data_IF_501737183990
#
_entry.id   IF_501737183990
#
_cell.length_a   1.000
_cell.length_b   1.000
_cell.length_c   1.000
_cell.angle_alpha   90.00
_cell.angle_beta   90.00
_cell.angle_gamma   90.00
#
_symmetry.space_group_name_H-M   'P 1'
#
loop_
_entity.id
_entity.type
_entity.pdbx_description
1 polymer ?
#
# COMPACT_ATOMS: atom_id res chain seq x y z
N UNK A 1 -7.69 5.42 26.26
CA UNK A 1 -6.40 5.58 26.19
C UNK A 1 -5.92 5.99 24.61
N UNK A 2 -5.73 7.15 24.47
CA UNK A 2 -5.45 7.86 23.20
C UNK A 2 -3.77 7.70 22.47
N UNK A 3 -3.66 6.44 22.10
CA UNK A 3 -2.43 6.52 21.16
C UNK A 3 -1.44 7.46 21.31
N UNK A 4 -0.24 7.47 21.27
CA UNK A 4 0.69 8.67 20.93
C UNK A 4 0.81 9.07 19.60
N UNK A 5 0.49 10.14 18.94
CA UNK A 5 0.85 10.24 17.91
C UNK A 5 2.01 10.05 17.04
N UNK A 6 1.72 8.72 16.10
CA UNK A 6 2.66 7.76 15.64
C UNK A 6 3.71 9.23 14.83
N UNK A 7 5.07 9.27 15.51
CA UNK A 7 5.91 10.28 15.18
C UNK A 7 6.41 10.08 14.06
N UNK A 8 6.24 8.10 12.97
CA UNK A 8 6.81 8.20 12.00
C UNK A 8 5.86 6.83 11.44
N UNK A 9 4.66 7.81 10.59
CA UNK A 9 3.59 6.74 10.26
C UNK A 9 4.41 5.76 9.15
N UNK A 10 5.49 6.13 8.35
CA UNK A 10 5.95 5.54 7.29
C UNK A 10 6.57 4.46 8.05
N UNK A 11 7.50 4.59 8.29
CA UNK A 11 8.27 3.47 9.39
C UNK A 11 7.60 2.59 10.15
N UNK A 12 6.18 3.30 10.61
CA UNK A 12 5.04 2.11 11.03
C UNK A 12 4.33 0.78 10.26
N UNK A 13 4.18 1.58 9.03
CA UNK A 13 3.27 0.95 7.83
C UNK A 13 4.52 -0.15 7.22
N UNK A 14 6.06 -0.12 7.32
CA UNK A 14 7.16 -0.59 6.09
C UNK A 14 6.60 -1.55 7.74
N UNK A 15 6.85 -1.39 9.15
CA UNK A 15 6.80 -2.88 9.98
C UNK A 15 5.73 -3.82 9.84
N UNK A 16 4.43 -2.83 9.89
CA UNK A 16 3.35 -3.66 10.28
C UNK A 16 3.46 -4.73 8.45
N UNK A 17 3.56 -4.13 7.32
CA UNK A 17 4.06 -4.79 6.25
C UNK A 17 5.15 -6.02 6.01
N UNK A 18 5.78 -5.48 7.42
CA UNK A 18 6.89 -6.76 6.49
C UNK A 18 6.99 -8.06 7.94
N UNK A 19 6.03 -7.56 9.18
CA UNK A 19 5.56 -8.65 9.66
C UNK A 19 4.25 -9.50 9.48
N UNK A 20 3.29 -8.75 8.49
CA UNK A 20 2.48 -9.68 7.75
C UNK A 20 2.91 -10.66 6.68
N UNK A 21 3.68 -9.66 5.75
CA UNK A 21 4.40 -10.53 4.82
C UNK A 21 5.02 -11.62 5.68
N UNK A 22 6.09 -12.01 6.95
CA UNK A 22 6.59 -13.06 7.45
C UNK A 22 5.55 -13.68 8.06
N UNK A 23 4.66 -14.02 8.41
CA UNK A 23 3.54 -14.34 9.31
C UNK A 23 3.24 -15.10 8.02
N UNK A 24 3.08 -14.81 6.61
CA UNK A 24 2.24 -15.67 5.37
C UNK A 24 3.28 -16.13 4.32
N UNK A 25 4.74 -15.64 5.17
CA UNK A 25 5.82 -16.78 4.33
C UNK A 25 6.11 -16.01 3.29
N UNK A 26 5.72 -14.75 2.52
CA UNK A 26 5.71 -13.91 1.76
C UNK A 26 6.85 -13.13 1.28
N UNK A 27 7.41 -12.86 0.39
CA UNK A 27 8.28 -11.91 0.15
C UNK A 27 8.10 -10.35 0.05
N UNK A 28 8.92 -9.48 1.10
CA UNK A 28 8.18 -8.35 1.97
C UNK A 28 8.03 -7.41 1.25
N UNK A 29 9.78 -7.45 0.16
CA UNK A 29 9.69 -6.38 -0.90
C UNK A 29 8.30 -6.29 -1.78
N UNK A 30 8.60 -7.45 -2.29
CA UNK A 30 7.14 -7.49 -3.63
C UNK A 30 5.63 -7.13 -2.52
N UNK A 31 5.27 -7.45 -1.58
CA UNK A 31 4.22 -7.12 -0.87
C UNK A 31 4.38 -6.09 -0.49
N UNK A 32 5.44 -4.71 -0.53
CA UNK A 32 5.45 -3.61 0.12
C UNK A 32 4.84 -2.66 -1.68
N UNK A 33 5.76 -3.32 -2.14
CA UNK A 33 5.73 -2.88 -4.16
C UNK A 33 4.05 -2.95 -4.38
N UNK A 34 3.46 -4.12 -4.11
CA UNK A 34 1.85 -4.48 -4.17
C UNK A 34 1.45 -3.51 -3.45
N UNK A 35 1.21 -3.35 -2.30
CA UNK A 35 0.56 -2.44 -1.45
C UNK A 35 0.64 -0.92 -1.96
N UNK A 36 2.06 -1.04 -2.11
CA UNK A 36 2.09 0.79 -2.52
C UNK A 36 1.20 1.18 -3.69
N UNK A 37 1.48 0.09 -4.95
CA UNK A 37 0.97 0.25 -6.37
C UNK A 37 -0.49 0.71 -6.26
N UNK A 38 -1.35 -0.30 -5.47
CA UNK A 38 -2.61 -0.82 -5.07
C UNK A 38 -3.36 0.56 -4.72
N UNK A 39 -2.66 0.83 -3.47
CA UNK A 39 -3.30 2.17 -2.17
C UNK A 39 -2.70 3.36 -3.56
N UNK A 40 -2.07 3.54 -3.98
CA UNK A 40 -1.76 5.08 -4.70
C UNK A 40 -3.02 4.68 -5.88
N UNK A 41 -3.16 3.38 -7.06
CA UNK A 41 -4.32 3.41 -8.01
C UNK A 41 -5.86 3.86 -7.23
N UNK A 42 -5.83 3.32 -5.92
CA UNK A 42 -7.56 3.35 -4.92
C UNK A 42 -7.41 5.20 -4.72
N UNK A 43 -6.17 5.77 -4.69
CA UNK A 43 -6.40 7.17 -3.81
C UNK A 43 -6.34 8.14 -5.29
N UNK A 44 -6.02 7.21 -6.84
CA UNK A 44 -6.33 8.25 -8.01
C UNK A 44 -7.69 7.86 -8.42
N UNK A 45 -8.20 6.47 -8.43
CA UNK A 45 -9.78 6.12 -8.44
C UNK A 45 -10.71 6.96 -7.31
N UNK A 46 -10.45 7.99 -6.43
CA UNK A 46 -11.14 8.32 -5.60
C UNK A 46 -11.06 9.69 -5.63
N UNK A 47 -9.50 10.29 -6.70
CA UNK A 47 -9.66 11.72 -6.87
C UNK A 47 -10.29 12.46 -7.85
N UNK A 48 -10.26 13.41 -8.39
CA UNK A 48 -10.65 14.37 -9.24
C UNK A 48 -10.14 14.23 -10.89
N UNK A 49 -9.19 13.61 -10.60
CA UNK A 49 -8.48 13.09 -12.12
C UNK A 49 -8.46 11.94 -12.41
N UNK A 50 -9.67 10.86 -11.56
CA UNK A 50 -9.67 9.50 -12.03
C UNK A 50 -10.18 9.50 -13.49
N UNK A 51 -10.91 10.33 -14.16
CA UNK A 51 -11.09 10.16 -15.42
C UNK A 51 -10.06 10.37 -16.49
N UNK A 52 -8.52 10.63 -16.11
CA UNK A 52 -7.47 11.69 -17.24
C UNK A 52 -6.91 9.82 -17.13
N UNK A 53 -6.96 8.58 -16.13
CA UNK A 53 -5.76 7.62 -16.43
C UNK A 53 -6.88 6.45 -16.63
N UNK A 54 -5.91 5.65 -17.34
CA UNK A 54 -6.57 4.65 -17.52
C UNK A 54 -5.65 3.22 -16.62
N UNK A 55 -6.30 2.04 -16.47
CA UNK A 55 -5.42 1.06 -15.58
C UNK A 55 -4.80 0.19 -16.55
N UNK A 56 -3.64 -0.26 -17.10
CA UNK A 56 -3.50 -1.28 -17.85
C UNK A 56 -2.42 -1.89 -17.72
N UNK A 57 -2.30 -3.20 -18.15
CA UNK A 57 -1.42 -3.89 -18.21
C UNK A 57 -1.32 -5.37 -16.79
N UNK A 58 -0.87 -6.09 -16.06
CA UNK A 58 -0.64 -6.88 -15.30
C UNK A 58 -1.48 -7.49 -13.79
N UNK A 59 -1.59 -5.59 -13.85
CA UNK A 59 -2.54 -5.30 -12.98
C UNK A 59 -4.15 -5.63 -12.65
N UNK A 60 -4.99 -6.44 -13.63
CA UNK A 60 -5.81 -6.60 -13.98
C UNK A 60 -6.63 -7.94 -13.66
N UNK A 61 -5.24 -8.79 -13.49
CA UNK A 61 -5.55 -10.09 -13.26
C UNK A 61 -4.91 -10.75 -11.76
#
# INVERSE_FOLDING_TARGET
MTRPPLKNIGASVRASLTDYARQRGENAQLLMTRFAIERLIYRLGQSDYRDQFILKGAMLL
#
